data_IF_980118900411
#
_entry.id   IF_980118900411
#
_cell.length_a   1.000
_cell.length_b   1.000
_cell.length_c   1.000
_cell.angle_alpha   90.00
_cell.angle_beta   90.00
_cell.angle_gamma   90.00
#
_symmetry.space_group_name_H-M   'P 1'
#
loop_
_entity.id
_entity.type
_entity.pdbx_description
1 polymer ?
#
# COMPACT_ATOMS: atom_id res chain seq x y z
N UNK A 1 -26.56 -16.92 12.62
CA UNK A 1 -25.17 -16.73 12.71
C UNK A 1 -25.12 -16.65 14.31
N UNK A 2 -24.19 -17.56 15.51
CA UNK A 2 -24.64 -17.17 16.90
C UNK A 2 -23.00 -16.57 17.16
N UNK A 3 -23.20 -16.06 18.47
CA UNK A 3 -22.00 -15.46 19.06
C UNK A 3 -20.36 -16.83 19.25
N UNK A 4 -20.15 -16.33 19.36
CA UNK A 4 -18.47 -17.37 19.31
C UNK A 4 -18.19 -17.38 20.74
N UNK A 5 -17.84 -18.59 21.18
CA UNK A 5 -17.67 -18.79 22.76
C UNK A 5 -16.17 -18.35 22.43
N UNK A 6 -15.62 -18.11 24.37
CA UNK A 6 -14.61 -18.01 24.43
C UNK A 6 -13.44 -18.22 24.02
N UNK A 7 -13.37 -19.76 23.65
CA UNK A 7 -12.36 -20.45 23.23
C UNK A 7 -12.20 -20.02 21.63
N UNK A 8 -13.41 -20.13 21.11
CA UNK A 8 -13.24 -19.47 19.88
C UNK A 8 -12.58 -18.36 19.24
N UNK A 9 -13.08 -17.22 20.34
CA UNK A 9 -12.71 -15.84 20.36
C UNK A 9 -11.41 -16.04 20.54
N UNK A 10 -10.92 -16.73 21.31
CA UNK A 10 -9.44 -16.69 21.69
C UNK A 10 -8.64 -17.25 19.78
N UNK A 11 -8.83 -18.15 19.49
CA UNK A 11 -8.70 -18.79 18.59
C UNK A 11 -8.24 -17.42 17.66
N UNK A 12 -9.39 -17.29 17.26
CA UNK A 12 -9.68 -15.85 16.19
C UNK A 12 -8.59 -14.87 16.35
N UNK A 13 -8.79 -14.43 17.64
CA UNK A 13 -7.76 -13.16 18.31
C UNK A 13 -5.90 -13.80 17.95
N UNK A 14 -5.74 -14.65 17.92
CA UNK A 14 -4.49 -15.48 18.57
C UNK A 14 -4.27 -15.37 16.82
N UNK A 15 -4.83 -15.86 15.80
CA UNK A 15 -4.52 -16.12 14.61
C UNK A 15 -4.47 -14.62 14.02
N UNK A 16 -5.47 -13.89 14.81
CA UNK A 16 -5.56 -12.25 14.20
C UNK A 16 -3.89 -11.66 13.58
N UNK A 17 -4.07 -11.43 15.36
CA UNK A 17 -2.82 -10.83 15.77
C UNK A 17 -1.38 -11.52 15.98
N UNK A 18 -1.54 -12.77 16.07
CA UNK A 18 -0.17 -13.72 16.11
C UNK A 18 0.21 -14.31 14.81
N UNK A 19 -0.55 -15.02 14.36
CA UNK A 19 -0.77 -15.84 13.33
C UNK A 19 -0.34 -17.24 13.82
N UNK A 20 -0.71 -17.24 15.02
CA UNK A 20 -0.60 -18.82 15.69
C UNK A 20 -1.77 -19.23 16.68
N UNK A 21 -1.50 -20.24 17.24
CA UNK A 21 -2.56 -20.69 18.63
C UNK A 21 -2.19 -19.85 20.00
N UNK A 22 -3.50 -19.80 20.47
CA UNK A 22 -3.27 -18.97 21.61
C UNK A 22 -2.32 -19.11 22.39
N UNK A 23 -1.61 -18.07 23.64
CA UNK A 23 -1.09 -18.61 24.54
C UNK A 23 -1.52 -18.68 25.77
N UNK A 24 -0.73 -19.48 26.86
CA UNK A 24 -1.49 -19.88 28.38
C UNK A 24 -2.52 -19.02 28.90
N UNK A 25 -1.40 -17.69 28.81
CA UNK A 25 -2.38 -16.29 29.31
C UNK A 25 -3.79 -16.15 28.21
N UNK A 26 -3.93 -16.13 27.11
CA UNK A 26 -4.87 -15.84 26.68
C UNK A 26 -6.49 -17.11 27.15
N UNK A 27 -5.59 -18.50 27.15
CA UNK A 27 -6.31 -19.66 27.28
C UNK A 27 -6.86 -19.40 28.82
N UNK A 28 -6.37 -18.80 29.46
CA UNK A 28 -6.64 -18.56 30.85
C UNK A 28 -7.93 -17.86 30.90
N UNK A 29 -7.68 -16.54 30.06
CA UNK A 29 -8.97 -16.48 30.38
C UNK A 29 -10.13 -16.59 29.53
N UNK A 30 -9.90 -17.14 28.59
CA UNK A 30 -11.02 -18.26 28.00
C UNK A 30 -11.57 -19.28 28.56
N UNK A 31 -11.14 -19.58 29.43
CA UNK A 31 -11.40 -20.90 30.28
C UNK A 31 -12.49 -19.80 31.59
N UNK A 32 -12.01 -18.89 32.04
CA UNK A 32 -12.72 -18.22 32.84
C UNK A 32 -13.90 -17.53 32.40
N UNK A 33 -14.30 -17.73 31.28
CA UNK A 33 -15.47 -17.12 30.62
C UNK A 33 -15.23 -15.31 30.63
N UNK A 34 -14.30 -14.91 30.28
CA UNK A 34 -13.73 -13.44 30.38
C UNK A 34 -13.69 -12.99 29.24
N UNK A 35 -13.38 -13.59 28.15
CA UNK A 35 -12.98 -13.10 27.21
C UNK A 35 -13.70 -12.30 26.15
N UNK A 36 -15.11 -12.42 26.23
CA UNK A 36 -16.80 -12.09 25.81
C UNK A 36 -17.01 -10.58 26.32
N UNK A 37 -15.93 -10.05 27.80
CA UNK A 37 -16.31 -9.04 28.37
C UNK A 37 -15.70 -8.26 27.76
N UNK A 38 -16.44 -6.67 27.05
CA UNK A 38 -15.50 -6.29 26.76
C UNK A 38 -13.99 -5.24 27.28
N UNK A 39 -13.66 -5.16 28.11
CA UNK A 39 -12.77 -4.33 28.93
C UNK A 39 -11.70 -5.47 28.91
N UNK A 40 -12.02 -6.91 29.00
CA UNK A 40 -10.68 -8.05 29.16
C UNK A 40 -10.11 -8.27 27.62
N UNK A 41 -11.29 -8.31 26.36
CA UNK A 41 -11.15 -8.34 25.12
C UNK A 41 -9.92 -7.19 24.83
N UNK A 42 -10.16 -6.16 25.50
CA UNK A 42 -9.38 -4.74 24.95
C UNK A 42 -7.65 -5.00 26.03
N UNK A 43 -7.50 -5.60 26.81
CA UNK A 43 -6.64 -5.75 27.39
C UNK A 43 -5.44 -6.66 26.78
N UNK A 44 -6.35 -7.78 26.48
CA UNK A 44 -5.97 -8.65 25.72
C UNK A 44 -5.50 -8.24 24.12
N UNK A 45 -5.94 -7.34 23.45
CA UNK A 45 -5.55 -7.23 22.90
C UNK A 45 -4.47 -5.54 22.37
N UNK A 46 -4.78 -5.00 23.45
CA UNK A 46 -3.41 -4.27 24.03
C UNK A 46 -1.99 -5.20 24.24
N UNK A 47 -1.82 -5.73 25.03
CA UNK A 47 -0.93 -7.07 25.54
C UNK A 47 -0.71 -7.59 24.06
N UNK A 48 -1.16 -8.02 23.30
CA UNK A 48 -0.96 -8.71 22.41
C UNK A 48 0.01 -8.23 21.08
N UNK A 49 -0.82 -6.55 20.65
CA UNK A 49 -0.22 -5.89 20.19
C UNK A 49 1.03 -5.63 20.32
N UNK A 50 1.35 -5.24 21.57
CA UNK A 50 2.15 -5.27 22.19
C UNK A 50 3.44 -6.17 22.21
N UNK A 51 3.39 -7.61 22.11
CA UNK A 51 4.23 -8.37 21.88
C UNK A 51 4.82 -8.77 20.73
N UNK A 52 6.36 -8.95 20.14
CA UNK A 52 6.96 -8.77 19.16
C UNK A 52 6.05 -10.12 18.03
N UNK A 53 5.37 -11.14 18.33
CA UNK A 53 4.50 -11.93 17.79
C UNK A 53 3.35 -11.46 16.61
N UNK A 54 3.52 -9.89 17.14
CA UNK A 54 2.55 -9.06 16.49
C UNK A 54 3.10 -8.87 15.18
N UNK A 55 4.01 -9.01 14.83
CA UNK A 55 5.11 -8.53 13.80
C UNK A 55 4.62 -9.27 12.85
N UNK A 56 4.17 -10.51 12.92
CA UNK A 56 3.55 -11.66 12.10
C UNK A 56 2.09 -11.46 11.84
N UNK A 57 1.72 -10.43 11.91
CA UNK A 57 0.21 -10.02 11.54
C UNK A 57 0.69 -8.79 10.46
N UNK A 58 1.26 -8.05 11.40
CA UNK A 58 1.90 -6.84 10.28
C UNK A 58 2.13 -7.48 8.91
N UNK A 59 2.97 -8.23 8.78
CA UNK A 59 4.09 -9.02 7.51
C UNK A 59 3.04 -9.45 6.64
N UNK A 60 1.73 -10.33 7.25
CA UNK A 60 0.95 -11.11 6.73
C UNK A 60 0.09 -10.97 5.93
N UNK A 61 -0.73 -9.09 6.94
CA UNK A 61 -1.74 -8.36 6.52
C UNK A 61 -1.08 -7.73 4.94
N UNK A 62 -0.24 -6.87 5.83
CA UNK A 62 0.26 -5.59 4.50
C UNK A 62 0.69 -6.86 3.00
N UNK A 63 1.29 -7.86 3.07
CA UNK A 63 1.35 -8.70 2.53
C UNK A 63 -0.01 -8.95 1.52
N UNK A 64 -1.37 -9.08 1.95
CA UNK A 64 -2.21 -9.25 1.54
C UNK A 64 -3.03 -7.91 1.00
N UNK A 65 -2.86 -7.10 1.77
CA UNK A 65 -3.71 -5.89 1.47
C UNK A 65 -3.29 -4.93 0.39
N UNK A 66 -1.61 -5.03 0.35
CA UNK A 66 -1.18 -4.24 -0.42
C UNK A 66 -0.38 -5.17 -1.56
N UNK A 67 -0.60 -6.35 -1.72
CA UNK A 67 0.29 -7.22 -2.55
C UNK A 67 1.65 -7.44 -2.42
N UNK A 68 2.18 -6.97 -1.30
CA UNK A 68 4.06 -7.04 -1.10
C UNK A 68 4.50 -7.95 -1.33
N UNK A 69 3.35 -9.23 -1.04
CA UNK A 69 4.27 -10.70 -1.01
C UNK A 69 4.70 -11.04 -2.29
N UNK A 70 3.88 -9.84 -3.37
CA UNK A 70 4.52 -10.13 -5.23
C UNK A 70 5.77 -9.40 -5.39
N UNK A 71 6.42 -8.34 -4.42
CA UNK A 71 7.89 -8.19 -4.45
C UNK A 71 8.78 -8.54 -5.46
N UNK A 72 9.08 -10.03 -5.35
CA UNK A 72 10.20 -10.70 -6.14
C UNK A 72 9.07 -11.29 -7.31
N UNK A 73 8.20 -10.79 -7.71
CA UNK A 73 7.89 -11.07 -8.85
C UNK A 73 7.92 -11.05 -10.01
N UNK A 74 8.54 -9.78 -10.12
CA UNK A 74 9.85 -9.43 -11.78
C UNK A 74 11.04 -8.71 -10.96
N UNK A 75 11.92 -8.93 -12.23
CA UNK A 75 13.14 -8.64 -11.75
C UNK A 75 13.82 -7.63 -12.39
N UNK A 76 13.46 -6.51 -11.86
CA UNK A 76 14.35 -5.51 -12.74
C UNK A 76 15.50 -5.38 -14.14
N UNK A 77 15.42 -4.43 -14.89
CA UNK A 77 16.58 -5.04 -16.08
C UNK A 77 17.30 -4.14 -15.68
N UNK A 78 18.40 -5.09 -15.93
CA UNK A 78 20.07 -5.11 -15.26
C UNK A 78 20.56 -3.64 -16.33
N UNK A 79 19.88 -3.37 -16.76
CA UNK A 79 20.83 -2.20 -18.25
C UNK A 79 19.80 -0.98 -17.89
N UNK A 80 18.59 -1.38 -17.19
CA UNK A 80 17.99 -0.16 -17.39
C UNK A 80 18.08 0.33 -15.62
N UNK A 81 18.40 -0.39 -14.80
CA UNK A 81 18.39 -0.26 -13.06
C UNK A 81 19.28 -1.07 -12.84
N UNK A 82 20.49 -0.64 -13.00
CA UNK A 82 21.42 -1.15 -12.53
C UNK A 82 22.04 -1.23 -10.92
N UNK A 83 21.20 -0.26 -10.52
CA UNK A 83 21.76 -0.18 -8.51
C UNK A 83 20.77 -0.79 -8.17
N UNK A 84 19.70 -1.90 -8.78
CA UNK A 84 18.78 -2.56 -8.16
C UNK A 84 19.84 -3.71 -7.57
N UNK A 85 19.54 -3.93 -6.49
CA UNK A 85 20.05 -5.50 -5.57
C UNK A 85 19.08 -5.75 -4.88
N UNK A 86 19.23 -7.62 -4.10
CA UNK A 86 18.77 -8.17 -3.30
C UNK A 86 18.78 -7.30 -1.79
N UNK A 87 19.62 -6.38 -1.71
CA UNK A 87 19.19 -5.66 -0.30
C UNK A 87 18.54 -4.55 -0.78
N UNK A 88 18.55 -3.89 -1.39
CA UNK A 88 17.50 -3.02 -1.31
C UNK A 88 16.49 -3.63 -2.01
N UNK A 89 16.03 -4.33 -2.12
CA UNK A 89 14.67 -5.52 -2.89
C UNK A 89 13.92 -5.69 -0.77
N UNK A 90 15.45 -6.09 -0.41
CA UNK A 90 15.04 -6.22 1.40
C UNK A 90 14.83 -4.87 2.14
N UNK A 91 15.35 -3.83 1.87
CA UNK A 91 14.75 -2.36 2.63
C UNK A 91 13.38 -1.86 2.19
N UNK A 92 13.51 -2.39 0.95
CA UNK A 92 11.73 -1.55 0.04
C UNK A 92 10.55 -2.50 1.17
N UNK A 93 10.73 -3.63 1.08
CA UNK A 93 9.84 -4.65 1.71
C UNK A 93 9.79 -4.10 3.26
N UNK A 94 10.95 -3.88 3.83
CA UNK A 94 11.02 -3.66 5.87
C UNK A 94 10.23 -2.18 5.51
N UNK A 95 10.92 -1.45 4.66
CA UNK A 95 9.99 -0.48 4.94
C UNK A 95 8.87 -0.52 5.50
N UNK A 96 7.93 -0.66 4.28
CA UNK A 96 6.77 -1.06 4.09
C UNK A 96 5.91 -1.54 5.82
N UNK A 97 6.60 -2.58 6.17
CA UNK A 97 6.11 -3.46 6.97
C UNK A 97 6.70 -2.69 8.15
N UNK A 98 7.69 -1.63 8.69
CA UNK A 98 8.07 -1.25 9.78
C UNK A 98 7.26 0.11 9.68
N UNK A 99 6.75 0.76 8.94
CA UNK A 99 6.23 2.07 8.72
C UNK A 99 4.74 1.38 9.16
N UNK A 100 3.87 0.21 9.04
CA UNK A 100 2.78 -0.33 9.73
C UNK A 100 2.73 -0.96 10.78
N UNK A 101 4.01 -1.35 11.63
CA UNK A 101 4.51 -1.55 12.61
C UNK A 101 3.82 -0.61 13.48
N UNK A 102 4.79 0.98 12.73
CA UNK A 102 4.68 2.53 13.73
C UNK A 102 3.04 2.84 13.67
N UNK A 103 2.62 2.53 12.80
CA UNK A 103 1.36 3.48 12.69
C UNK A 103 0.77 2.64 14.18
N UNK A 104 0.20 1.11 14.13
CA UNK A 104 0.13 0.45 15.04
C UNK A 104 0.64 0.93 16.59
N UNK A 105 1.70 0.80 16.80
CA UNK A 105 2.18 0.98 18.12
C UNK A 105 2.47 2.32 18.73
N UNK A 106 1.90 3.33 17.70
CA UNK A 106 2.19 4.93 18.08
C UNK A 106 0.56 5.26 18.04
N UNK A 107 -0.27 4.44 17.85
CA UNK A 107 -1.89 4.76 17.06
C UNK A 107 -2.08 5.64 15.86
N UNK A 108 -1.30 5.77 15.42
CA UNK A 108 -1.06 7.17 14.01
C UNK A 108 -2.08 6.85 13.23
N UNK A 109 -2.85 8.11 13.26
CA UNK A 109 -4.10 8.55 11.93
C UNK A 109 -3.93 7.63 10.91
N UNK A 110 -4.61 7.27 9.54
CA UNK A 110 -4.84 6.94 8.09
C UNK A 110 -4.06 8.11 7.07
N UNK A 111 -4.13 9.00 7.83
CA UNK A 111 -3.65 10.35 6.70
C UNK A 111 -2.23 9.70 6.80
N UNK A 112 -1.85 9.25 7.68
CA UNK A 112 -0.20 8.55 7.52
C UNK A 112 -0.21 7.72 6.17
N UNK A 113 -0.96 7.39 6.27
CA UNK A 113 -0.75 6.00 4.57
C UNK A 113 -0.68 7.18 3.33
N UNK A 114 -1.02 8.24 3.44
CA UNK A 114 -1.01 9.11 2.24
C UNK A 114 0.04 9.91 2.28
N UNK A 115 0.13 10.91 3.36
CA UNK A 115 1.50 11.76 3.91
C UNK A 115 2.05 11.26 4.92
N UNK A 116 2.92 11.46 5.26
CA UNK A 116 3.56 11.04 6.28
C UNK A 116 4.96 12.10 6.49
N UNK A 117 5.40 12.40 7.77
CA UNK A 117 6.45 13.40 8.19
C UNK A 117 8.19 11.93 8.51
N UNK A 118 7.48 10.91 7.73
CA UNK A 118 8.77 9.94 8.55
C UNK A 118 8.51 8.56 7.45
N UNK A 119 9.91 7.43 7.66
CA UNK A 119 9.95 6.59 7.03
C UNK A 119 10.82 5.65 7.95
N UNK A 120 10.96 4.90 7.05
CA UNK A 120 11.96 3.90 7.81
C UNK A 120 12.87 3.73 6.64
N UNK A 121 14.46 3.92 6.78
CA UNK A 121 15.76 3.81 6.14
C UNK A 121 16.65 2.59 7.01
N UNK A 122 17.18 2.07 6.20
CA UNK A 122 19.00 1.29 6.02
C UNK A 122 19.75 3.02 5.29
N UNK A 123 20.84 2.66 5.13
CA UNK A 123 21.85 3.64 4.61
C UNK A 123 21.54 2.90 2.37
N UNK A 124 21.51 2.21 2.63
CA UNK A 124 21.25 1.23 0.97
C UNK A 124 19.73 1.79 0.71
N UNK A 125 18.78 2.27 1.42
CA UNK A 125 17.52 2.51 0.96
C UNK A 125 17.57 4.14 0.99
N UNK A 126 17.98 4.45 1.91
CA UNK A 126 18.30 6.37 1.72
C UNK A 126 18.97 6.31 0.88
N UNK A 127 20.19 5.91 0.76
CA UNK A 127 20.85 6.32 -1.00
C UNK A 127 19.68 6.03 -1.90
N UNK A 128 19.27 5.22 -2.19
CA UNK A 128 17.89 4.76 -3.58
C UNK A 128 17.13 6.45 -3.47
N UNK A 129 17.05 6.61 -1.87
CA UNK A 129 15.63 8.10 -2.12
C UNK A 129 16.53 9.25 -1.77
N UNK A 130 17.75 9.21 -2.09
CA UNK A 130 18.53 10.54 -2.00
C UNK A 130 18.21 11.27 -0.85
N UNK A 131 18.33 10.76 0.47
CA UNK A 131 18.57 10.85 2.01
C UNK A 131 19.95 10.76 2.49
N UNK A 132 20.11 12.15 2.99
CA UNK A 132 21.52 12.32 3.37
C UNK A 132 21.96 12.00 4.77
N UNK A 133 22.50 11.22 5.25
CA UNK A 133 22.94 11.09 6.78
C UNK A 133 23.06 9.84 7.48
N UNK A 134 22.16 8.87 6.70
CA UNK A 134 21.79 7.35 6.99
C UNK A 134 22.85 6.56 7.24
N UNK A 135 23.69 5.94 7.60
CA UNK A 135 24.98 5.23 8.23
C UNK A 135 24.13 3.65 8.77
N UNK A 136 24.81 2.39 8.39
CA UNK A 136 24.94 1.20 8.86
C UNK A 136 23.54 0.62 7.87
N UNK A 137 23.37 -1.12 8.09
CA UNK A 137 21.93 -1.68 7.61
C UNK A 137 21.08 -1.54 8.38
N UNK A 138 21.25 -1.49 9.39
CA UNK A 138 19.79 -1.30 10.34
C UNK A 138 18.71 -0.63 9.91
N UNK A 139 18.04 -0.99 9.56
CA UNK A 139 16.28 0.03 9.35
C UNK A 139 16.33 0.71 10.71
N UNK A 140 16.23 1.85 10.49
CA UNK A 140 15.69 2.81 11.56
C UNK A 140 14.38 3.87 11.36
N UNK A 141 13.73 4.47 12.32
CA UNK A 141 12.87 5.35 11.97
C UNK A 141 13.55 6.71 11.53
N UNK A 142 13.00 7.19 10.32
CA UNK A 142 14.13 8.58 10.01
C UNK A 142 12.77 9.48 9.84
N UNK A 143 12.87 11.13 10.45
CA UNK A 143 12.35 12.16 9.95
C UNK A 143 12.82 12.66 8.74
N UNK A 144 11.53 12.83 7.68
CA UNK A 144 11.29 13.25 6.90
C UNK A 144 11.64 14.81 6.34
N UNK A 145 12.66 15.32 5.61
CA UNK A 145 12.52 16.72 5.34
C UNK A 145 11.52 17.43 4.84
N UNK A 146 10.93 18.80 5.05
CA UNK A 146 9.59 19.37 4.59
C UNK A 146 9.92 18.94 2.60
N UNK A 147 8.39 18.43 2.22
CA UNK A 147 7.85 18.60 0.89
C UNK A 147 9.20 17.39 0.41
N UNK A 148 9.27 16.20 1.36
CA UNK A 148 9.89 14.65 0.75
C UNK A 148 8.43 14.37 -0.02
N UNK A 149 8.75 13.64 -0.92
CA UNK A 149 7.94 12.69 -1.36
C UNK A 149 7.27 11.29 -1.06
N UNK A 150 9.04 10.44 0.15
CA UNK A 150 8.61 9.26 0.74
C UNK A 150 7.89 8.91 1.53
N UNK A 151 7.07 10.20 2.69
CA UNK A 151 6.26 10.05 3.58
C UNK A 151 4.79 9.53 2.67
N UNK A 152 4.68 7.99 3.78
CA UNK A 152 3.22 7.72 2.96
C UNK A 152 3.40 6.41 1.90
N UNK A 153 2.90 5.90 1.87
CA UNK A 153 2.72 4.22 1.30
C UNK A 153 2.88 4.97 -0.18
N UNK A 154 2.17 5.17 -1.21
CA UNK A 154 2.46 5.76 -2.36
C UNK A 154 3.81 6.49 -2.61
N UNK A 155 4.65 6.71 -1.25
CA UNK A 155 5.67 7.41 -1.41
C UNK A 155 6.97 5.85 -1.14
N UNK A 156 6.54 5.08 -1.21
CA UNK A 156 7.52 3.83 -1.14
C UNK A 156 7.75 3.16 -1.96
N UNK A 157 9.31 2.92 -2.26
CA UNK A 157 9.35 2.10 -3.78
C UNK A 157 9.29 0.90 -4.13
N UNK A 158 8.20 -0.10 -2.47
CA UNK A 158 7.89 -1.88 -2.83
C UNK A 158 6.95 -1.36 -3.66
N UNK A 159 5.66 -0.47 -3.42
CA UNK A 159 4.59 -0.10 -3.70
C UNK A 159 4.38 -0.40 -5.63
N UNK A 160 5.60 0.86 -5.90
CA UNK A 160 6.23 0.50 -7.24
C UNK A 160 6.76 -0.48 -7.59
N UNK A 161 7.50 -1.01 -7.38
CA UNK A 161 8.05 -2.27 -7.53
C UNK A 161 6.89 -3.36 -7.60
N UNK A 162 6.02 -3.27 -7.06
CA UNK A 162 4.84 -4.23 -7.32
C UNK A 162 4.01 -3.94 -8.19
N UNK A 163 3.98 -2.93 -8.72
CA UNK A 163 3.47 -2.60 -9.57
C UNK A 163 3.92 -2.04 -11.31
N UNK A 164 5.07 -2.75 -11.08
CA UNK A 164 5.95 -2.34 -12.68
C UNK A 164 6.19 -3.58 -13.45
N UNK A 165 6.79 -3.73 -14.02
CA UNK A 165 7.09 -5.13 -14.88
C UNK A 165 8.69 -5.37 -14.72
N UNK A 166 9.37 -4.39 -14.16
CA UNK A 166 10.60 -4.75 -14.11
C UNK A 166 11.58 -3.49 -15.18
N UNK A 167 10.87 -3.23 -16.30
CA UNK A 167 11.51 -2.25 -17.08
C UNK A 167 10.72 -1.12 -17.51
N UNK A 168 9.39 -0.92 -17.52
CA UNK A 168 8.83 0.57 -17.67
C UNK A 168 7.72 0.49 -16.65
N UNK A 169 7.24 1.45 -16.87
CA UNK A 169 5.93 1.54 -15.53
C UNK A 169 4.68 1.80 -17.01
N UNK A 170 3.61 2.05 -15.92
CA UNK A 170 2.50 1.94 -16.92
C UNK A 170 1.13 2.31 -15.88
N UNK A 171 0.58 3.54 -16.13
CA UNK A 171 -0.24 4.19 -15.38
C UNK A 171 -1.73 3.18 -15.07
N UNK A 172 -1.85 1.98 -15.84
CA UNK A 172 -3.28 0.96 -15.29
C UNK A 172 -2.85 0.25 -14.18
N UNK A 173 -1.67 -0.41 -14.43
CA UNK A 173 -1.27 -1.03 -12.75
C UNK A 173 -1.58 -0.42 -11.97
N UNK A 174 -0.75 1.06 -12.28
CA UNK A 174 -0.67 1.71 -10.92
C UNK A 174 -1.43 2.39 -10.38
N UNK A 175 -2.63 2.69 -11.46
CA UNK A 175 -4.15 3.32 -11.11
C UNK A 175 -4.88 2.70 -10.62
N UNK A 176 -4.84 1.22 -10.73
CA UNK A 176 -5.68 -0.21 -10.39
C UNK A 176 -5.34 -0.02 -9.02
N UNK A 177 -4.07 0.04 -8.37
CA UNK A 177 -3.73 -0.72 -7.28
C UNK A 177 -4.18 0.93 -6.43
N UNK A 178 -4.37 1.97 -6.66
CA UNK A 178 -4.51 3.29 -6.17
C UNK A 178 -6.29 2.63 -6.06
N UNK A 179 -6.92 2.28 -6.66
CA UNK A 179 -8.44 2.09 -6.75
C UNK A 179 -8.38 1.25 -5.93
N UNK A 180 -8.07 -0.22 -6.62
CA UNK A 180 -8.60 -0.98 -5.17
C UNK A 180 -8.30 -1.68 -4.08
N UNK A 181 -6.87 -1.12 -4.00
CA UNK A 181 -5.78 -1.63 -3.00
C UNK A 181 -5.95 -0.28 -1.87
N UNK A 182 -6.36 0.86 -2.34
CA UNK A 182 -6.29 1.83 -1.36
C UNK A 182 -8.02 2.35 -1.05
N UNK A 183 -8.15 2.51 -2.52
CA UNK A 183 -9.94 2.69 -2.40
C UNK A 183 -10.76 1.96 -1.81
N UNK A 184 -10.69 0.74 -2.23
CA UNK A 184 -11.78 -0.38 -2.35
C UNK A 184 -12.51 -0.09 -3.58
N UNK A 185 -12.46 0.67 -4.79
CA UNK A 185 -12.88 0.70 -5.75
C UNK A 185 -12.53 0.19 -7.08
N UNK A 186 -12.18 -1.46 -7.14
CA UNK A 186 -11.34 -1.96 -7.96
C UNK A 186 -11.99 -1.85 -9.40
N UNK A 187 -11.38 -1.31 -10.68
CA UNK A 187 -11.60 -1.09 -12.05
C UNK A 187 -12.53 -2.63 -12.14
N UNK A 188 -13.18 -2.59 -13.42
CA UNK A 188 -13.72 -4.29 -13.88
C UNK A 188 -12.63 -4.11 -14.81
N UNK A 189 -12.96 -5.96 -15.15
CA UNK A 189 -11.87 -6.35 -15.77
C UNK A 189 -12.37 -5.81 -17.38
N UNK A 190 -10.95 -5.73 -17.88
CA UNK A 190 -10.78 -5.54 -19.04
C UNK A 190 -11.76 -6.29 -20.24
N UNK A 191 -12.51 -5.65 -21.21
CA UNK A 191 -13.29 -6.53 -22.16
C UNK A 191 -12.39 -7.49 -23.21
N UNK A 192 -12.77 -9.15 -23.62
CA UNK A 192 -12.10 -9.65 -23.81
C UNK A 192 -11.07 -9.44 -25.54
N UNK A 193 -9.75 -9.69 -25.23
CA UNK A 193 -9.61 -9.48 -26.65
C UNK A 193 -9.18 -7.82 -26.88
N UNK A 194 -8.88 -7.25 -25.73
CA UNK A 194 -7.98 -6.01 -25.96
C UNK A 194 -6.89 -6.26 -25.69
N UNK A 195 -6.06 -5.44 -26.71
CA UNK A 195 -4.67 -5.70 -26.68
C UNK A 195 -4.05 -4.78 -25.75
N UNK A 196 -3.08 -5.26 -25.47
CA UNK A 196 -1.68 -4.53 -24.25
C UNK A 196 -1.26 -3.42 -24.76
N UNK A 197 -0.90 -2.77 -24.25
CA UNK A 197 0.29 -1.61 -24.29
C UNK A 197 1.64 -2.27 -24.54
N UNK A 198 2.59 -1.81 -25.49
CA UNK A 198 3.87 -2.70 -25.95
C UNK A 198 4.71 -1.76 -25.35
N UNK A 199 5.42 -1.91 -24.15
CA UNK A 199 6.47 -0.89 -23.51
C UNK A 199 7.54 0.16 -24.36
N UNK A 200 7.61 1.01 -25.25
CA UNK A 200 8.68 1.61 -25.69
C UNK A 200 9.64 1.99 -25.15
N UNK A 201 10.84 0.99 -24.94
CA UNK A 201 11.94 1.18 -24.39
C UNK A 201 12.77 1.78 -24.83
N UNK A 202 13.07 2.04 -26.31
CA UNK A 202 13.69 2.81 -26.90
C UNK A 202 13.50 4.54 -26.82
N UNK A 203 12.55 4.54 -25.80
CA UNK A 203 12.29 5.89 -25.35
C UNK A 203 11.49 6.99 -26.22
N UNK A 204 10.97 7.02 -27.51
CA UNK A 204 10.59 7.45 -28.91
C UNK A 204 9.09 8.00 -28.05
N UNK A 205 8.55 7.45 -27.32
CA UNK A 205 7.26 8.31 -27.19
C UNK A 205 6.94 7.61 -25.97
N UNK A 206 6.19 8.26 -24.73
CA UNK A 206 5.55 8.49 -23.54
C UNK A 206 4.68 7.27 -23.36
N UNK A 207 3.88 6.46 -22.20
CA UNK A 207 3.07 5.78 -21.90
C UNK A 207 2.32 6.23 -21.64
N UNK A 208 2.24 8.07 -21.79
CA UNK A 208 1.00 9.12 -21.61
C UNK A 208 0.01 8.78 -23.31
N UNK A 209 1.05 9.48 -24.53
CA UNK A 209 1.04 9.63 -25.34
C UNK A 209 0.61 7.66 -26.26
N UNK A 210 1.66 6.39 -25.74
CA UNK A 210 0.83 5.50 -26.16
C UNK A 210 -0.70 4.46 -25.72
N UNK A 211 -0.79 5.80 -24.48
CA UNK A 211 -2.13 5.26 -23.95
C UNK A 211 -3.06 6.11 -24.69
N UNK A 212 -2.87 7.41 -24.96
CA UNK A 212 -3.83 8.42 -25.77
C UNK A 212 -4.71 7.45 -26.75
N UNK A 213 -3.10 6.82 -27.71
CA UNK A 213 -3.53 5.93 -28.98
C UNK A 213 -4.43 4.99 -28.70
N UNK A 214 -4.49 4.57 -27.43
CA UNK A 214 -5.05 3.00 -26.78
C UNK A 214 -6.67 3.36 -27.03
N UNK A 215 -6.57 4.85 -26.07
CA UNK A 215 -7.99 4.99 -26.04
C UNK A 215 -9.02 5.48 -26.74
N UNK A 216 -8.94 5.69 -28.14
CA UNK A 216 -9.81 6.02 -29.40
C UNK A 216 -11.07 5.62 -29.48
N UNK A 217 -11.44 4.23 -28.54
CA UNK A 217 -12.56 3.55 -28.65
C UNK A 217 -13.16 4.43 -27.66
N UNK A 218 -14.91 4.38 -27.14
CA UNK A 218 -15.51 4.99 -26.42
C UNK A 218 -15.67 3.45 -25.10
N UNK A 219 -15.45 2.59 -25.37
CA UNK A 219 -15.50 1.44 -24.28
C UNK A 219 -14.49 1.52 -23.34
N UNK A 220 -13.06 1.71 -24.21
CA UNK A 220 -11.63 1.82 -23.51
C UNK A 220 -11.63 3.23 -22.52
N UNK A 221 -12.16 4.15 -23.38
CA UNK A 221 -12.19 5.94 -23.35
C UNK A 221 -13.01 6.02 -21.31
N UNK A 222 -13.84 4.96 -21.24
CA UNK A 222 -14.41 5.08 -20.03
C UNK A 222 -13.99 4.42 -18.78
N UNK A 223 -13.49 3.27 -18.99
CA UNK A 223 -12.50 3.10 -18.18
C UNK A 223 -11.44 4.04 -17.73
N UNK A 224 -10.77 4.37 -18.40
CA UNK A 224 -9.14 4.72 -18.40
C UNK A 224 -9.70 6.35 -18.06
N UNK A 225 -10.52 6.76 -17.80
CA UNK A 225 -11.34 8.02 -17.76
C UNK A 225 -11.16 8.07 -16.03
N UNK A 226 -10.90 7.17 -15.09
CA UNK A 226 -11.07 6.58 -13.85
C UNK A 226 -9.50 6.20 -13.51
N UNK A 227 -9.06 5.10 -14.26
CA UNK A 227 -8.13 4.17 -13.64
C UNK A 227 -6.46 5.14 -14.34
N UNK A 228 -6.38 6.05 -15.19
CA UNK A 228 -5.35 6.74 -15.73
C UNK A 228 -4.61 7.54 -14.71
N UNK A 229 -5.62 8.26 -13.83
CA UNK A 229 -5.32 9.38 -13.49
C UNK A 229 -4.22 9.33 -11.97
N UNK A 230 -4.77 8.34 -11.54
CA UNK A 230 -3.96 8.06 -9.88
C UNK A 230 -2.64 7.46 -10.24
N UNK A 231 -2.82 7.07 -11.84
CA UNK A 231 -1.83 5.96 -12.36
C UNK A 231 -0.61 7.15 -12.84
N UNK A 232 -1.07 7.96 -13.53
CA UNK A 232 -0.26 9.17 -13.79
C UNK A 232 0.39 10.02 -12.96
N UNK A 233 0.15 10.22 -11.55
CA UNK A 233 0.36 10.68 -10.30
C UNK A 233 1.56 10.11 -10.21
N UNK A 234 1.82 8.93 -9.93
CA UNK A 234 2.69 7.92 -9.89
C UNK A 234 3.45 7.72 -10.91
N UNK A 235 3.71 8.46 -11.89
CA UNK A 235 4.89 8.20 -13.10
C UNK A 235 6.18 9.01 -12.65
N UNK A 236 5.97 9.83 -11.58
CA UNK A 236 7.55 10.53 -11.18
C UNK A 236 8.60 9.21 -10.10
N UNK A 237 7.37 7.62 -9.86
CA UNK A 237 8.02 7.10 -9.69
C UNK A 237 9.28 5.54 -10.30
N UNK A 238 10.05 5.74 -10.60
CA UNK A 238 10.01 4.41 -11.94
C UNK A 238 9.86 2.94 -10.93
N UNK A 239 10.67 1.84 -12.26
CA UNK A 239 9.79 0.56 -11.61
C UNK A 239 10.67 0.22 -10.22
N UNK A 240 11.42 0.44 -9.60
CA UNK A 240 12.29 0.74 -8.45
C UNK A 240 11.71 1.01 -7.38
N UNK A 241 10.81 2.56 -7.32
CA UNK A 241 10.63 3.23 -6.56
C UNK A 241 11.60 4.56 -6.60
N UNK A 242 12.30 4.38 -7.20
CA UNK A 242 13.53 5.77 -7.48
C UNK A 242 12.54 7.05 -8.14
N UNK A 243 12.66 8.24 -7.40
CA UNK A 243 11.87 9.60 -7.81
C UNK A 243 13.12 9.84 -9.37
N UNK A 244 12.04 10.28 -10.20
CA UNK A 244 12.22 10.70 -11.63
C UNK A 244 11.65 12.13 -12.24
N UNK A 245 12.69 12.78 -13.11
CA UNK A 245 12.06 13.70 -13.96
C UNK A 245 12.24 13.18 -15.35
N UNK A 246 12.85 12.24 -16.00
CA UNK A 246 12.87 11.73 -17.02
C UNK A 246 12.66 10.07 -16.74
N UNK A 247 12.50 9.61 -17.84
CA UNK A 247 12.38 8.90 -18.28
C UNK A 247 13.35 8.01 -18.50
N UNK A 248 13.93 6.54 -18.59
CA UNK A 248 15.18 5.57 -18.55
C UNK A 248 14.87 4.98 -20.12
N UNK A 249 15.93 5.29 -20.91
CA UNK A 249 15.73 4.53 -21.97
C UNK A 249 17.19 3.98 -22.40
N UNK A 250 16.97 2.65 -23.78
CA UNK A 250 18.41 2.15 -23.63
C UNK A 250 17.79 2.35 -25.28
N UNK A 251 19.32 2.44 -26.14
CA UNK A 251 18.80 2.45 -27.51
C UNK A 251 20.68 2.29 -28.60
N UNK A 252 20.93 2.85 -29.18
CA UNK A 252 22.14 2.65 -29.92
C UNK A 252 23.16 3.38 -29.36
N UNK A 253 22.60 4.91 -28.21
CA UNK A 253 23.36 5.04 -27.57
C UNK A 253 24.44 4.11 -26.67
N UNK A 254 23.35 3.26 -26.20
CA UNK A 254 23.73 2.26 -24.90
C UNK A 254 24.96 1.45 -25.27
N UNK A 255 25.18 1.14 -26.98
CA UNK A 255 26.12 0.54 -26.83
C UNK A 255 27.56 1.55 -26.90
N UNK A 256 27.56 2.23 -27.38
CA UNK A 256 28.54 3.16 -26.94
C UNK A 256 28.96 3.46 -26.07
N UNK A 257 28.23 4.04 -24.96
CA UNK A 257 28.44 4.23 -23.71
C UNK A 257 28.79 3.36 -22.36
N UNK A 258 29.94 2.30 -22.74
CA UNK A 258 30.12 1.72 -21.77
C UNK A 258 29.86 1.40 -20.19
N UNK A 259 30.28 2.49 -19.79
CA UNK A 259 29.52 3.18 -18.41
C UNK A 259 28.03 3.63 -17.72
N UNK A 260 27.14 3.70 -19.24
CA UNK A 260 25.84 4.49 -19.27
C UNK A 260 25.45 3.35 -19.73
N UNK A 261 24.53 1.93 -19.15
CA UNK A 261 23.60 1.30 -19.78
C UNK A 261 22.46 2.01 -20.12
N UNK A 262 22.05 2.96 -19.98
CA UNK A 262 21.01 3.81 -20.09
C UNK A 262 21.31 4.84 -20.21
N UNK A 263 20.16 5.25 -20.77
CA UNK A 263 19.87 7.02 -21.18
C UNK A 263 19.42 7.87 -20.69
N UNK A 264 18.89 9.24 -20.17
CA UNK A 264 17.64 9.84 -19.88
C UNK A 264 16.98 10.11 -21.42
N UNK A 265 15.29 10.02 -21.08
CA UNK A 265 14.48 10.14 -22.23
C UNK A 265 14.17 10.93 -21.82
N UNK A 266 12.57 10.89 -22.51
CA UNK A 266 11.97 11.86 -22.40
C UNK A 266 11.39 12.51 -21.07
N UNK A 267 10.94 14.00 -20.66
CA UNK A 267 10.23 13.80 -19.68
C UNK A 267 9.08 13.10 -19.14
N UNK A 268 8.55 13.08 -17.90
CA UNK A 268 7.86 12.78 -17.21
C UNK A 268 6.58 13.75 -16.96
N UNK A 269 5.51 13.63 -17.15
CA UNK A 269 4.39 14.13 -17.00
C UNK A 269 3.73 13.11 -16.16
N UNK A 270 3.38 13.82 -15.04
CA UNK A 270 2.72 13.46 -13.89
C UNK A 270 1.14 13.97 -13.19
N UNK A 271 0.55 14.88 -14.05
CA UNK A 271 -0.19 15.57 -14.14
C UNK A 271 -1.71 14.59 -14.25
N UNK A 272 -2.76 15.43 -14.06
CA UNK A 272 -3.80 14.62 -14.69
C UNK A 272 -5.19 14.89 -13.49
N UNK A 273 -6.47 15.00 -14.17
CA UNK A 273 -7.74 15.24 -13.71
C UNK A 273 -8.63 14.06 -13.10
N UNK A 274 -8.81 13.60 -11.98
CA UNK A 274 -9.23 12.61 -11.94
C UNK A 274 -10.71 12.84 -11.97
N UNK A 275 -11.71 11.38 -12.34
CA UNK A 275 -12.86 11.17 -12.60
C UNK A 275 -13.78 12.15 -11.92
N UNK A 276 -13.55 12.73 -11.09
CA UNK A 276 -14.52 13.68 -10.54
C UNK A 276 -14.33 15.42 -10.54
N UNK A 277 -13.12 15.35 -11.52
CA UNK A 277 -13.06 16.68 -11.55
C UNK A 277 -11.43 17.16 -10.93
N UNK A 278 -10.98 16.29 -9.81
CA UNK A 278 -9.82 17.15 -9.10
C UNK A 278 -8.84 17.11 -10.03
N UNK A 279 -8.24 18.09 -10.05
CA UNK A 279 -6.66 18.16 -10.89
C UNK A 279 -5.77 18.52 -9.85
N UNK A 280 -4.51 18.12 -10.48
CA UNK A 280 -3.01 17.39 -9.62
C UNK A 280 -2.06 17.95 -11.11
N UNK A 281 -0.97 18.70 -10.90
CA UNK A 281 0.09 18.55 -11.32
C UNK A 281 1.43 17.86 -11.57
N UNK A 282 1.50 16.83 -9.99
CA UNK A 282 2.37 15.42 -10.03
C UNK A 282 1.82 15.36 -8.53
N UNK A 283 2.24 14.39 -8.70
CA UNK A 283 2.39 13.59 -6.96
C UNK A 283 2.30 14.44 -5.52
N UNK A 284 2.62 15.72 -5.45
CA UNK A 284 2.43 15.83 -4.60
C UNK A 284 0.68 16.30 -4.43
N UNK A 285 0.42 17.07 -4.82
CA UNK A 285 -1.07 17.48 -5.67
C UNK A 285 -1.75 16.33 -5.12
N UNK A 286 -1.45 15.08 -6.33
CA UNK A 286 -2.28 14.02 -6.13
C UNK A 286 -2.80 13.28 -4.40
N UNK A 287 -1.49 13.91 -3.57
CA UNK A 287 -1.65 13.09 -2.21
C UNK A 287 -2.58 14.49 -1.23
N UNK A 288 -2.60 15.23 -1.31
CA UNK A 288 -3.50 16.42 -1.15
C UNK A 288 -5.20 16.38 -1.96
N UNK A 289 -5.26 16.02 -2.91
CA UNK A 289 -6.83 15.09 -3.47
C UNK A 289 -7.03 14.13 -2.47
N UNK A 290 -6.48 13.11 -2.41
CA UNK A 290 -6.41 12.13 -1.65
C UNK A 290 -6.73 12.14 -0.47
N UNK A 291 -6.01 13.36 0.49
CA UNK A 291 -6.22 13.75 1.82
C UNK A 291 -7.54 14.62 1.79
N UNK A 292 -7.80 15.71 0.82
CA UNK A 292 -9.15 16.50 1.31
C UNK A 292 -10.49 15.58 0.62
N UNK A 293 -10.48 14.28 -0.40
CA UNK A 293 -11.64 14.24 -0.70
C UNK A 293 -11.59 12.32 -0.55
N UNK A 294 -10.77 11.62 -0.28
CA UNK A 294 -11.10 10.47 -0.19
C UNK A 294 -10.54 9.68 1.18
N UNK A 295 -10.40 10.07 2.39
CA UNK A 295 -10.19 9.54 3.48
C UNK A 295 -10.81 8.87 4.10
N UNK A 296 -12.54 9.19 4.02
CA UNK A 296 -13.38 7.95 4.49
C UNK A 296 -13.33 6.65 3.56
N UNK A 297 -12.88 6.87 2.27
CA UNK A 297 -12.98 5.36 1.43
C UNK A 297 -11.76 4.82 1.53
N UNK A 298 -10.17 5.69 2.60
CA UNK A 298 -9.42 4.74 2.69
C UNK A 298 -9.50 3.81 3.79
N UNK A 299 -10.30 4.45 4.96
CA UNK A 299 -10.74 4.30 6.18
C UNK A 299 -11.39 3.19 5.90
N UNK A 300 -12.62 2.98 4.97
CA UNK A 300 -13.86 2.36 4.90
C UNK A 300 -13.00 0.68 3.79
N UNK A 301 -11.95 0.81 3.24
CA UNK A 301 -11.49 -0.17 2.42
C UNK A 301 -10.66 -1.18 3.64
N UNK A 302 -9.63 -0.26 4.48
CA UNK A 302 -8.68 -0.65 5.74
C UNK A 302 -9.83 -1.52 5.79
N UNK A 303 -10.74 -0.96 7.11
CA UNK A 303 -11.80 -1.83 7.83
C UNK A 303 -12.04 -3.13 7.25
N UNK A 304 -12.64 -2.90 5.94
CA UNK A 304 -12.67 -4.15 5.20
C UNK A 304 -11.96 -4.86 5.17
N UNK A 305 -10.68 -4.38 4.88
CA UNK A 305 -9.15 -5.51 5.19
C UNK A 305 -9.50 -6.37 6.31
N UNK A 306 -9.17 -5.55 7.04
CA UNK A 306 -9.07 -6.00 8.42
C UNK A 306 -10.14 -7.31 9.04
N UNK A 307 -11.63 -6.95 8.58
CA UNK A 307 -12.58 -7.80 9.01
C UNK A 307 -12.42 -9.07 8.28
N UNK A 308 -11.66 -9.04 6.75
CA UNK A 308 -11.61 -9.86 6.04
C UNK A 308 -10.38 -10.79 6.59
N UNK A 309 -9.68 -9.98 6.66
CA UNK A 309 -8.23 -10.77 7.39
C UNK A 309 -8.27 -11.09 8.76
N UNK A 310 -9.03 -10.71 9.42
CA UNK A 310 -9.15 -11.35 11.13
C UNK A 310 -10.33 -12.62 10.90
N UNK A 311 -11.49 -12.49 9.80
CA UNK A 311 -12.27 -13.40 10.28
C UNK A 311 -12.45 -14.76 8.84
N UNK A 312 -11.66 -14.46 7.74
CA UNK A 312 -11.52 -14.88 6.97
C UNK A 312 -12.72 -15.10 6.04
N UNK A 313 -13.43 -14.27 6.22
CA UNK A 313 -14.84 -13.72 5.30
C UNK A 313 -14.45 -12.78 4.58
N UNK A 314 -15.01 -12.88 3.53
CA UNK A 314 -15.55 -11.43 2.75
C UNK A 314 -16.64 -10.54 3.29
N UNK A 315 -16.38 -9.14 3.43
CA UNK A 315 -17.18 -8.09 3.41
C UNK A 315 -18.69 -8.25 2.79
N UNK A 316 -19.56 -8.64 3.40
CA UNK A 316 -20.68 -8.73 2.29
C UNK A 316 -21.90 -7.09 2.35
N UNK A 317 -22.16 -6.79 1.44
CA UNK A 317 -23.13 -5.28 1.43
C UNK A 317 -24.18 -5.64 2.77
N UNK A 318 -24.46 -6.87 2.77
CA UNK A 318 -25.33 -7.02 4.24
C UNK A 318 -24.51 -6.61 6.14
N UNK A 319 -23.26 -6.53 5.13
CA UNK A 319 -22.68 -5.63 6.74
C UNK A 319 -21.81 -4.48 6.70
N UNK A 320 -22.32 -3.83 5.45
CA UNK A 320 -21.86 -2.33 5.33
C UNK A 320 -22.05 -1.35 6.55
N UNK A 321 -23.50 -1.64 7.63
CA UNK A 321 -23.63 -1.05 8.40
C UNK A 321 -22.81 -1.37 9.64
N UNK A 322 -22.45 -2.66 9.89
CA UNK A 322 -21.76 -2.56 10.88
C UNK A 322 -20.22 -2.17 10.58
N UNK A 323 -19.60 -2.13 9.28
CA UNK A 323 -18.54 -1.44 9.29
C UNK A 323 -18.31 -0.02 9.21
N UNK A 324 -19.82 0.88 8.88
CA UNK A 324 -19.83 2.18 9.22
C UNK A 324 -19.60 2.44 10.62
N UNK A 325 -20.59 1.46 11.85
CA UNK A 325 -20.78 1.95 12.69
C UNK A 325 -19.06 1.77 13.75
N UNK A 326 -17.78 0.90 13.27
CA UNK A 326 -16.76 0.90 13.06
C UNK A 326 -16.06 2.15 13.00
N UNK A 327 -16.06 2.54 12.17
CA UNK A 327 -15.39 3.61 11.32
C UNK A 327 -16.26 5.25 12.09
N UNK A 328 -17.27 5.14 12.74
CA UNK A 328 -17.59 6.26 13.24
C UNK A 328 -17.00 6.42 14.33
N UNK A 329 -17.11 5.27 15.36
CA UNK A 329 -16.08 5.78 16.01
C UNK A 329 -14.63 5.95 16.12
N UNK A 330 -13.91 6.04 15.47
CA UNK A 330 -12.93 6.07 14.91
C UNK A 330 -12.20 7.13 14.06
N UNK A 331 -13.55 7.97 13.40
CA UNK A 331 -13.03 8.95 13.01
C UNK A 331 -12.74 10.20 14.00
N UNK A 332 -13.27 10.73 14.97
CA UNK A 332 -13.02 11.28 15.96
C UNK A 332 -11.54 11.20 16.15
N UNK A 333 -10.94 10.00 16.41
CA UNK A 333 -9.31 9.92 16.24
C UNK A 333 -8.38 9.94 15.04
N UNK A 334 -9.24 10.83 14.24
CA UNK A 334 -8.60 10.89 12.77
C UNK A 334 -8.50 9.48 12.06
N UNK A 335 -9.44 8.22 12.42
CA UNK A 335 -8.95 6.56 11.85
C UNK A 335 -7.73 6.06 11.89
N UNK A 336 -7.22 6.76 13.64
CA UNK A 336 -6.07 5.69 14.14
C UNK A 336 -6.13 4.54 13.68
N UNK A 337 -4.91 3.52 13.79
CA UNK A 337 -5.01 2.29 13.28
C UNK A 337 -5.25 0.97 14.77
N UNK A 338 -4.54 1.59 15.60
CA UNK A 338 -4.58 0.35 16.34
C UNK A 338 -6.08 0.96 17.37
N UNK A 339 -7.06 1.81 17.61
CA UNK A 339 -8.13 2.14 17.63
C UNK A 339 -8.78 1.11 16.70
N UNK A 340 -8.65 1.57 15.48
CA UNK A 340 -9.20 0.77 14.23
C UNK A 340 -9.74 -0.77 14.37
N UNK A 341 -8.35 -1.27 14.66
CA UNK A 341 -8.16 -3.08 15.73
C UNK A 341 -8.79 -2.98 16.29
N UNK A 342 -9.12 -2.34 17.25
CA UNK A 342 -9.71 -2.51 18.95
C UNK A 342 -11.55 -2.59 18.34
N UNK A 343 -11.61 -1.58 17.14
CA UNK A 343 -13.11 -1.41 16.76
C UNK A 343 -13.95 -2.73 16.11
N UNK A 344 -12.73 -3.28 15.57
CA UNK A 344 -12.85 -4.72 14.41
C UNK A 344 -12.92 -5.78 15.07
N UNK A 345 -11.88 -5.84 16.31
CA UNK A 345 -12.39 -6.90 17.47
C UNK A 345 -13.71 -6.95 18.13
N UNK A 346 -13.93 -5.61 18.37
CA UNK A 346 -15.42 -5.51 19.34
C UNK A 346 -16.89 -5.77 18.22
N UNK A 347 -16.77 -5.58 17.15
CA UNK A 347 -17.31 -5.68 16.29
C UNK A 347 -18.55 -7.13 16.03
N UNK A 348 -19.25 -7.01 15.84
CA UNK A 348 -20.06 -8.07 15.54
C UNK A 348 -19.30 -8.95 14.72
N UNK A 349 -19.27 -8.39 13.57
CA UNK A 349 -18.63 -9.68 12.23
C UNK A 349 -17.31 -10.21 13.17
N UNK A 350 -16.33 -9.51 13.64
CA UNK A 350 -15.27 -10.29 14.78
C UNK A 350 -15.97 -11.46 15.57
N UNK A 351 -17.24 -11.35 16.21
CA UNK A 351 -17.64 -11.52 17.59
C UNK A 351 -18.61 -13.09 17.51
N UNK A 352 -19.19 -12.80 15.76
CA UNK A 352 -19.91 -13.94 15.66
C UNK A 352 -19.34 -14.72 14.81
N UNK A 353 -20.61 -15.96 13.82
CA UNK A 353 -20.09 -16.90 12.92
C UNK A 353 -20.64 -16.60 11.85
#
# INVERSE_FOLDING_TARGET
>A
SGALDDYSLASRLSYFLWRSMPDDALLAVAEAGRLSEPAEMARQVERMLDDPKSKRFVKDFVGQAYRLYEINSTSPDTGLYPEYDDLLGQALQAETELFYEELIRENLSLTNLVRADFTFLNRRLAEHYNVPGIEGQQMRKVMLPEGSVRGGLLGQGSIHKITANGTTTSPIPRGNFVLANLLGRPAPPPPPNVGGVEPDTRGTTTIREQLAAHRDSTICAGCHKTIDPPGFALESFDPIGGFRDQYRAVGAFSEILQYAPYQLGLPVDASGITSDGXSFRGFADYQQVLLDNEMDAISYNLAXQLITFSTGAQVEFSDRDAVNEXLSSTKDQNYALRTMIHEVVASXLFRTR
#
